data_IF_660552088008
#
_entry.id   IF_660552088008
#
_cell.length_a   1.000
_cell.length_b   1.000
_cell.length_c   1.000
_cell.angle_alpha   90.00
_cell.angle_beta   90.00
_cell.angle_gamma   90.00
#
_symmetry.space_group_name_H-M   'P 1'
#
loop_
_entity.id
_entity.type
_entity.pdbx_description
1 polymer ?
#
# COMPACT_ATOMS: atom_id res chain seq x y z
N UNK A 1 -22.12 13.96 -0.73
CA UNK A 1 -22.36 12.84 0.88
C UNK A 1 -21.91 11.70 -0.28
N UNK A 2 -23.29 11.66 -0.57
CA UNK A 2 -23.89 9.50 -1.51
C UNK A 2 -22.45 9.54 -2.36
N UNK A 3 -21.81 10.15 -3.37
CA UNK A 3 -21.19 10.03 -3.79
C UNK A 3 -19.81 9.44 -3.36
N UNK A 4 -19.22 9.92 -2.06
CA UNK A 4 -18.24 9.51 -1.78
C UNK A 4 -18.27 8.14 -0.81
N UNK A 5 -19.43 8.19 -0.50
CA UNK A 5 -19.65 7.00 0.19
C UNK A 5 -19.92 5.67 -0.78
N UNK A 6 -20.46 5.97 -2.04
CA UNK A 6 -20.82 5.24 -3.01
C UNK A 6 -19.50 4.76 -4.09
N UNK A 7 -18.56 5.51 -3.91
CA UNK A 7 -17.24 5.11 -4.43
C UNK A 7 -16.09 4.44 -3.41
N UNK A 8 -16.33 4.76 -2.33
CA UNK A 8 -15.76 4.13 -1.57
C UNK A 8 -16.29 2.47 -0.82
N UNK A 9 -17.66 2.21 -0.98
CA UNK A 9 -18.56 0.77 -1.30
C UNK A 9 -17.86 0.32 -2.15
N UNK A 10 -17.98 0.89 -3.90
CA UNK A 10 -17.65 0.07 -4.67
C UNK A 10 -16.10 -0.42 -4.95
N UNK A 11 -15.20 0.96 -4.16
CA UNK A 11 -13.47 0.45 -4.30
C UNK A 11 -13.45 -0.95 -3.50
N UNK A 12 -14.04 -0.57 -2.01
CA UNK A 12 -13.02 -1.13 -0.75
C UNK A 12 -14.33 -2.42 0.04
N UNK A 13 -15.14 -2.46 -0.82
CA UNK A 13 -16.55 -3.49 -0.35
C UNK A 13 -17.14 -4.26 -1.27
N UNK A 14 -17.77 -3.82 -2.64
CA UNK A 14 -18.23 -5.00 -3.01
C UNK A 14 -17.45 -5.68 -3.76
N UNK A 15 -15.92 -5.21 -4.23
CA UNK A 15 -15.63 -6.28 -4.54
C UNK A 15 -15.19 -7.62 -3.79
N UNK A 16 -15.21 -6.95 -2.66
CA UNK A 16 -15.11 -8.38 -1.42
C UNK A 16 -15.96 -9.20 -1.28
N UNK A 17 -17.45 -8.79 -1.67
CA UNK A 17 -18.37 -9.13 -1.78
C UNK A 17 -18.42 -9.98 -3.03
N UNK A 18 -18.32 -9.66 -3.97
CA UNK A 18 -18.12 -10.75 -5.29
C UNK A 18 -17.29 -11.55 -5.10
N UNK A 19 -15.81 -11.39 -4.42
CA UNK A 19 -15.16 -12.50 -4.33
C UNK A 19 -15.43 -13.98 -3.25
N UNK A 20 -16.34 -13.26 -1.98
CA UNK A 20 -16.70 -13.85 -1.35
C UNK A 20 -18.35 -14.76 -1.33
N UNK A 21 -18.62 -14.57 -3.16
CA UNK A 21 -20.07 -14.99 -3.44
C UNK A 21 -19.61 -16.45 -4.24
N UNK A 22 -18.09 -16.36 -4.62
CA UNK A 22 -17.52 -17.35 -5.56
C UNK A 22 -17.39 -18.43 -4.86
N UNK A 23 -17.22 -20.09 -5.63
CA UNK A 23 -17.25 -21.12 -4.72
C UNK A 23 -15.76 -21.27 -3.81
N UNK A 24 -15.90 -21.65 -2.91
CA UNK A 24 -14.77 -21.50 -1.69
C UNK A 24 -13.38 -21.88 -2.09
N UNK A 25 -13.02 -22.58 -3.09
CA UNK A 25 -12.00 -22.70 -4.08
C UNK A 25 -11.63 -21.58 -4.67
N UNK A 26 -12.23 -20.87 -5.68
CA UNK A 26 -11.79 -20.05 -6.04
C UNK A 26 -11.32 -18.81 -5.62
N UNK A 27 -12.78 -18.26 -4.09
CA UNK A 27 -12.31 -17.43 -3.18
C UNK A 27 -10.96 -17.59 -2.38
N UNK A 28 -11.06 -18.98 -1.94
CA UNK A 28 -9.96 -18.56 -1.44
C UNK A 28 -8.17 -18.67 -2.15
N UNK A 29 -7.93 -18.75 -3.42
CA UNK A 29 -7.05 -19.36 -4.33
C UNK A 29 -6.84 -17.60 -4.96
N UNK A 30 -7.94 -16.77 -4.91
CA UNK A 30 -7.96 -15.02 -5.21
C UNK A 30 -7.39 -14.52 -3.81
N UNK A 31 -8.06 -14.46 -2.76
CA UNK A 31 -7.71 -13.96 -1.48
C UNK A 31 -6.15 -14.26 -1.26
N UNK A 32 -5.82 -15.79 -1.30
CA UNK A 32 -4.42 -16.08 -1.21
C UNK A 32 -3.16 -15.56 -2.16
N UNK A 33 -3.80 -15.17 -3.57
CA UNK A 33 -2.74 -14.09 -4.12
C UNK A 33 -2.75 -12.88 -3.67
N UNK A 34 -4.61 -12.40 -3.93
CA UNK A 34 -4.45 -10.67 -2.92
C UNK A 34 -3.16 -10.57 -2.38
N UNK A 35 -3.40 -11.25 -1.25
CA UNK A 35 -2.63 -11.54 -0.03
C UNK A 35 -1.39 -11.59 -0.23
N UNK A 36 -0.57 -12.35 -0.64
CA UNK A 36 0.82 -12.70 -1.33
C UNK A 36 1.49 -11.28 -2.32
N UNK A 37 0.55 -10.68 -2.99
CA UNK A 37 0.60 -9.19 -3.93
C UNK A 37 0.60 -8.04 -2.43
N UNK A 38 -0.17 -8.20 -2.10
CA UNK A 38 0.03 -6.99 -0.67
C UNK A 38 1.09 -7.06 -0.05
N UNK A 39 1.56 -8.59 0.48
CA UNK A 39 2.65 -8.87 1.00
C UNK A 39 3.63 -8.38 0.41
N UNK A 40 4.08 -8.73 -0.67
CA UNK A 40 5.44 -8.62 -1.30
C UNK A 40 5.52 -6.85 -2.23
N UNK A 41 4.60 -6.56 -2.45
CA UNK A 41 4.04 -4.68 -2.79
C UNK A 41 4.75 -3.91 -1.49
N UNK A 42 4.03 -3.95 -0.44
CA UNK A 42 3.87 -3.47 0.68
C UNK A 42 4.85 -3.65 1.63
N UNK A 43 5.57 -5.01 1.30
CA UNK A 43 6.98 -4.99 2.12
C UNK A 43 8.06 -4.58 1.63
N UNK A 44 8.14 -4.96 -0.19
CA UNK A 44 9.27 -4.18 -1.05
C UNK A 44 9.04 -2.28 -0.54
N UNK A 45 8.01 -1.11 -0.10
CA UNK A 45 7.45 -0.19 -0.37
C UNK A 45 8.28 0.16 1.07
N UNK A 46 7.90 -0.68 1.91
CA UNK A 46 8.05 -0.66 3.34
C UNK A 46 9.60 -0.07 4.03
N UNK A 47 10.31 -1.53 2.78
CA UNK A 47 11.87 -1.82 3.11
C UNK A 47 12.67 0.12 2.28
N UNK A 48 11.62 0.18 1.21
CA UNK A 48 12.20 1.17 0.97
C UNK A 48 11.99 2.85 1.69
N UNK A 49 11.28 2.40 1.84
CA UNK A 49 11.01 3.46 2.86
C UNK A 49 11.80 3.51 4.35
N UNK A 50 12.52 2.80 4.39
CA UNK A 50 13.50 2.57 5.69
C UNK A 50 12.59 2.57 6.92
N UNK A 51 11.19 1.75 7.09
CA UNK A 51 10.64 1.02 8.13
C UNK A 51 10.42 -0.24 8.16
N UNK A 52 10.06 -0.90 9.19
CA UNK A 52 10.20 -2.01 9.43
C UNK A 52 8.87 -2.61 8.85
N UNK A 53 9.38 -3.72 8.37
CA UNK A 53 8.82 -4.80 6.79
C UNK A 53 7.59 -4.83 7.31
N UNK A 54 7.36 -5.18 8.67
CA UNK A 54 6.01 -5.51 9.89
C UNK A 54 5.28 -4.63 9.44
N UNK A 55 5.28 -3.44 9.54
CA UNK A 55 4.32 -2.71 9.00
C UNK A 55 3.33 -3.04 7.63
N UNK A 56 3.89 -4.07 7.00
CA UNK A 56 2.87 -4.54 6.22
C UNK A 56 1.74 -5.54 6.63
N UNK A 57 1.73 -5.27 8.08
CA UNK A 57 0.52 -6.45 8.25
C UNK A 57 -0.91 -5.35 8.89
N UNK A 58 -0.58 -3.98 8.37
CA UNK A 58 -1.56 -3.13 9.10
C UNK A 58 -2.15 -3.04 7.39
N UNK A 59 -1.87 -2.80 6.15
CA UNK A 59 -2.60 -2.90 4.90
C UNK A 59 -3.11 -4.25 4.52
N UNK A 60 -2.89 -5.53 5.66
CA UNK A 60 -3.88 -6.53 5.30
C UNK A 60 -5.30 -5.74 5.57
N UNK A 61 -5.33 -5.10 6.83
CA UNK A 61 -6.62 -4.17 7.10
C UNK A 61 -7.26 -3.83 5.63
N UNK A 62 -8.47 -3.68 5.28
CA UNK A 62 -9.10 -3.45 4.66
C UNK A 62 -9.33 -1.77 4.54
N UNK A 63 -9.26 -1.36 3.86
CA UNK A 63 -9.02 0.19 3.92
C UNK A 63 -7.88 1.18 4.22
N UNK A 64 -6.91 0.03 4.78
CA UNK A 64 -5.43 0.86 5.29
C UNK A 64 -4.77 1.29 4.21
N UNK A 65 -5.21 0.83 3.10
CA UNK A 65 -4.37 0.82 1.73
C UNK A 65 -4.74 2.66 1.47
N UNK A 66 -5.51 2.99 2.01
CA UNK A 66 -5.76 4.50 2.07
C UNK A 66 -5.03 5.57 2.67
N UNK A 67 -5.16 4.97 4.01
CA UNK A 67 -3.70 6.02 4.92
C UNK A 67 -2.49 5.50 4.28
N UNK A 68 -2.25 4.45 3.78
CA UNK A 68 -0.73 4.00 3.59
C UNK A 68 -0.40 5.24 2.44
N UNK A 69 -1.06 4.97 1.00
CA UNK A 69 -1.04 6.10 0.06
C UNK A 69 -1.11 7.40 0.28
N UNK A 70 -2.00 7.62 1.38
CA UNK A 70 -1.56 9.30 1.77
C UNK A 70 -0.17 9.52 2.76
N UNK A 71 -0.17 8.53 2.87
CA UNK A 71 1.58 8.63 4.04
C UNK A 71 2.44 8.69 2.82
N UNK A 72 2.75 7.28 2.27
CA UNK A 72 3.67 7.65 1.09
C UNK A 72 3.91 8.58 0.08
N UNK A 73 2.39 9.29 0.22
CA UNK A 73 2.51 10.48 -0.73
C UNK A 73 3.48 11.72 -0.42
N UNK A 74 3.18 11.57 1.23
CA UNK A 74 3.91 13.11 1.96
C UNK A 74 4.91 12.76 2.69
N UNK A 75 5.06 11.37 3.03
CA UNK A 75 6.53 11.05 3.66
C UNK A 75 7.67 10.98 2.48
N UNK A 76 9.00 11.57 3.37
CA UNK A 76 10.00 11.76 2.20
C UNK A 76 10.58 10.07 2.50
N UNK A 77 10.67 9.65 1.13
CA UNK A 77 11.34 8.78 0.81
C UNK A 77 13.07 8.38 1.02
N UNK A 78 13.56 8.27 1.93
CA UNK A 78 15.14 8.01 2.18
C UNK A 78 15.82 7.31 1.45
N UNK A 79 15.29 5.92 0.44
CA UNK A 79 15.74 6.04 -0.51
C UNK A 79 15.96 6.81 -1.77
N UNK A 80 14.85 7.48 -2.00
CA UNK A 80 14.65 8.64 -3.32
C UNK A 80 15.65 9.79 -2.69
N UNK A 81 15.34 10.43 -1.61
CA UNK A 81 15.94 12.05 -1.16
C UNK A 81 16.98 11.95 -1.15
N UNK A 82 18.04 10.29 0.23
CA UNK A 82 19.54 10.53 0.45
C UNK A 82 20.09 10.68 -0.29
N UNK A 83 20.19 9.95 -1.90
CA UNK A 83 20.83 10.42 -2.89
C UNK A 83 21.27 12.04 -2.93
N UNK A 84 20.04 12.36 -3.00
CA UNK A 84 20.60 14.10 -2.93
C UNK A 84 21.17 14.70 -2.07
N UNK A 85 21.29 14.34 -1.36
CA UNK A 85 21.93 14.65 -0.39
C UNK A 85 23.35 15.02 -0.29
N UNK A 86 24.09 13.69 -1.19
CA UNK A 86 24.93 13.50 -1.43
C UNK A 86 25.92 14.14 -2.33
N UNK A 87 25.34 15.52 -3.09
CA UNK A 87 26.31 16.36 -3.71
C UNK A 87 26.92 16.67 -2.77
N UNK A 88 28.12 17.24 -3.32
CA UNK A 88 29.19 18.21 -2.45
C UNK A 88 28.77 19.73 -2.58
N UNK A 89 28.39 19.86 -1.48
CA UNK A 89 28.59 21.51 -1.80
C UNK A 89 29.63 21.96 -2.89
N UNK A 90 29.58 22.14 -3.87
CA UNK A 90 30.40 22.64 -4.85
C UNK A 90 31.27 24.12 -3.83
N UNK A 91 32.32 23.92 -3.05
CA UNK A 91 33.12 24.92 -2.77
C UNK A 91 33.47 25.56 -4.08
N UNK A 92 32.76 26.84 -4.27
CA UNK A 92 32.97 27.74 -5.23
C UNK A 92 32.62 28.81 -4.24
N UNK A 93 33.75 29.82 -4.00
CA UNK A 93 34.30 30.55 -3.87
C UNK A 93 34.87 31.23 -2.31
#
# INVERSE_FOLDING_TARGET
MDALTDLLRAVYWEPWQAILTLDLWWANLIIAILLMLKMVFGGWMLAKAGRSPLWVLVLLINGADIVALWVFAYVRWPFVDGARAAEPVSDAD
#
